data_IF_282212936642
#
_entry.id   IF_282212936642
#
_cell.length_a   1.000
_cell.length_b   1.000
_cell.length_c   1.000
_cell.angle_alpha   90.00
_cell.angle_beta   90.00
_cell.angle_gamma   90.00
#
_symmetry.space_group_name_H-M   'P 1'
#
loop_
_entity.id
_entity.type
_entity.pdbx_description
1 polymer ?
#
# COMPACT_ATOMS: atom_id res chain seq x y z
N UNK A 1 15.59 -24.02 -17.21
CA UNK A 1 14.70 -23.39 -15.98
C UNK A 1 13.71 -23.94 -15.57
N UNK A 2 13.45 -24.55 -14.41
CA UNK A 2 12.61 -25.22 -13.86
C UNK A 2 11.18 -23.89 -13.35
N UNK A 3 9.89 -24.61 -13.37
CA UNK A 3 9.16 -23.55 -12.36
C UNK A 3 9.47 -23.12 -11.53
N UNK A 4 10.29 -24.19 -10.51
CA UNK A 4 10.54 -23.22 -9.05
C UNK A 4 11.61 -22.44 -9.34
N UNK A 5 12.69 -22.34 -10.27
CA UNK A 5 13.39 -21.63 -10.48
C UNK A 5 13.16 -19.95 -11.17
N UNK A 6 12.11 -19.88 -12.05
CA UNK A 6 10.93 -19.04 -12.31
C UNK A 6 10.18 -18.36 -11.28
N UNK A 7 9.62 -19.07 -10.26
CA UNK A 7 8.66 -18.98 -9.40
C UNK A 7 10.23 -18.07 -8.36
N UNK A 8 11.40 -18.54 -8.10
CA UNK A 8 12.67 -17.97 -7.29
C UNK A 8 12.80 -16.94 -7.70
N UNK A 9 13.43 -16.36 -9.66
CA UNK A 9 13.00 -15.64 -10.24
C UNK A 9 12.67 -14.22 -9.74
N UNK A 10 11.03 -14.50 -10.12
CA UNK A 10 10.05 -13.71 -10.02
C UNK A 10 9.66 -13.21 -8.35
N UNK A 11 10.00 -14.06 -7.35
CA UNK A 11 9.76 -13.52 -5.76
C UNK A 11 11.32 -12.60 -5.78
N UNK A 12 12.35 -12.74 -6.59
CA UNK A 12 13.20 -12.22 -6.20
C UNK A 12 13.22 -10.19 -7.20
N UNK A 13 12.53 -10.45 -8.27
CA UNK A 13 11.85 -9.16 -8.70
C UNK A 13 11.27 -8.40 -8.41
N UNK A 14 10.48 -9.04 -7.57
CA UNK A 14 9.49 -8.63 -6.20
C UNK A 14 10.05 -8.05 -5.35
N UNK A 15 11.03 -8.75 -4.92
CA UNK A 15 12.16 -8.44 -3.63
C UNK A 15 12.86 -6.79 -3.85
N UNK A 16 13.30 -6.85 -4.89
CA UNK A 16 14.07 -5.64 -5.52
C UNK A 16 13.42 -4.88 -5.99
N UNK A 17 12.00 -4.78 -6.39
CA UNK A 17 10.85 -4.04 -6.71
C UNK A 17 10.52 -2.95 -5.44
N UNK A 18 10.08 -3.81 -4.36
CA UNK A 18 10.03 -3.33 -2.46
C UNK A 18 10.68 -2.68 -2.33
N UNK A 19 12.27 -2.81 -2.32
CA UNK A 19 13.45 -2.03 -1.59
C UNK A 19 13.18 -0.94 -2.34
N UNK A 20 12.86 -0.46 -3.51
CA UNK A 20 12.53 0.68 -4.11
C UNK A 20 11.45 1.63 -4.37
N UNK A 21 10.71 0.71 -3.60
CA UNK A 21 9.10 1.31 -3.47
C UNK A 21 9.19 1.46 -2.05
N UNK A 22 9.84 1.09 -1.21
CA UNK A 22 9.59 1.86 0.00
C UNK A 22 10.74 2.64 0.42
N UNK A 23 12.12 2.79 -0.07
CA UNK A 23 12.84 3.44 0.26
C UNK A 23 12.79 5.40 -0.07
N UNK A 24 12.48 5.90 1.01
CA UNK A 24 11.81 7.26 0.82
C UNK A 24 10.85 7.27 1.36
N UNK A 25 9.75 6.14 2.13
CA UNK A 25 8.78 6.01 2.31
C UNK A 25 8.76 5.90 4.00
N UNK A 26 7.51 5.85 4.81
CA UNK A 26 7.55 5.87 6.41
C UNK A 26 7.60 3.81 6.45
N UNK A 27 7.75 2.98 5.50
CA UNK A 27 7.45 1.60 5.66
C UNK A 27 8.59 1.28 5.20
N UNK A 28 10.06 1.69 5.00
CA UNK A 28 11.59 1.93 4.52
C UNK A 28 11.98 1.11 5.61
N UNK A 29 11.68 2.17 6.83
CA UNK A 29 12.53 1.44 8.20
C UNK A 29 11.89 -0.62 8.43
N UNK A 30 11.00 -0.74 8.29
CA UNK A 30 10.47 -1.81 8.75
C UNK A 30 10.69 -3.07 7.80
N UNK A 31 11.22 -2.59 6.21
CA UNK A 31 11.52 -3.42 5.21
C UNK A 31 12.66 -3.83 5.38
N UNK A 32 13.83 -2.48 5.30
CA UNK A 32 15.26 -2.58 5.54
C UNK A 32 15.57 -3.66 6.72
N UNK A 33 15.22 -3.08 7.93
CA UNK A 33 15.61 -4.05 9.37
C UNK A 33 14.85 -5.47 9.29
N UNK A 34 13.73 -5.77 8.13
CA UNK A 34 13.60 -7.45 8.11
C UNK A 34 14.00 -8.12 7.36
N UNK A 35 14.88 -7.39 6.26
CA UNK A 35 15.42 -7.44 4.56
C UNK A 35 16.55 -8.10 5.32
N UNK A 36 17.49 -7.20 6.56
CA UNK A 36 18.49 -7.46 6.62
C UNK A 36 18.76 -8.30 7.40
N UNK A 37 17.90 -8.81 8.61
CA UNK A 37 17.63 -10.05 8.83
C UNK A 37 18.10 -11.57 8.20
N UNK A 38 16.90 -10.93 7.29
CA UNK A 38 16.40 -12.33 6.33
C UNK A 38 17.71 -12.75 5.51
N UNK A 39 18.43 -12.14 4.71
CA UNK A 39 19.78 -11.93 4.48
C UNK A 39 21.12 -12.63 5.37
N UNK A 40 20.71 -12.04 6.77
CA UNK A 40 21.75 -12.20 7.63
C UNK A 40 22.02 -13.94 8.47
N UNK A 41 20.66 -14.61 8.17
CA UNK A 41 20.51 -15.75 8.60
C UNK A 41 20.95 -16.09 9.76
N UNK A 42 20.54 -15.35 10.94
CA UNK A 42 21.38 -15.25 12.36
C UNK A 42 22.82 -15.03 12.21
N UNK A 43 23.09 -14.75 10.94
CA UNK A 43 25.05 -13.98 10.84
C UNK A 43 24.84 -12.35 11.53
N UNK A 44 25.26 -12.29 12.65
CA UNK A 44 25.26 -10.56 13.01
C UNK A 44 26.07 -9.97 11.59
N UNK A 45 26.95 -10.15 11.96
CA UNK A 45 27.95 -9.89 10.68
C UNK A 45 27.75 -9.71 9.21
N UNK A 46 26.77 -10.67 8.36
CA UNK A 46 26.41 -10.72 7.47
C UNK A 46 25.20 -9.59 7.58
N UNK A 47 24.15 -9.58 8.56
CA UNK A 47 23.50 -8.68 8.67
C UNK A 47 23.56 -7.33 8.68
N UNK A 48 24.32 -6.63 9.42
CA UNK A 48 24.95 -5.47 9.80
C UNK A 48 25.61 -5.21 8.00
N UNK A 49 26.30 -5.98 7.49
CA UNK A 49 26.90 -5.54 5.96
C UNK A 49 25.56 -5.71 5.21
N UNK A 50 24.65 -6.46 4.97
CA UNK A 50 23.35 -6.02 4.53
C UNK A 50 22.47 -4.24 4.94
N UNK A 51 22.10 -4.16 6.07
CA UNK A 51 21.86 -3.70 6.60
C UNK A 51 22.20 -2.15 6.32
N UNK A 52 23.68 -1.66 6.14
CA UNK A 52 24.58 -1.13 5.60
C UNK A 52 24.69 -0.49 4.15
N UNK A 53 23.76 -1.53 3.30
CA UNK A 53 23.88 -1.67 1.75
C UNK A 53 22.36 -0.92 1.64
N UNK A 54 21.54 -2.03 2.26
CA UNK A 54 19.89 -0.58 2.26
C UNK A 54 20.06 0.64 3.17
N UNK A 55 21.16 0.88 3.65
CA UNK A 55 20.86 2.27 4.11
C UNK A 55 21.46 3.48 3.07
N UNK A 56 22.41 2.98 2.50
CA UNK A 56 23.11 3.55 1.62
C UNK A 56 22.33 3.83 0.08
N UNK A 57 21.28 2.48 -0.13
CA UNK A 57 20.61 2.67 -0.91
C UNK A 57 19.31 4.11 -1.13
N UNK A 58 18.76 3.39 0.59
CA UNK A 58 17.85 4.60 0.89
C UNK A 58 18.26 6.15 1.00
N UNK A 59 19.10 6.21 1.36
CA UNK A 59 19.87 7.84 1.08
C UNK A 59 20.29 8.39 -0.62
N UNK A 60 20.67 7.49 -1.04
CA UNK A 60 20.72 7.63 -2.81
C UNK A 60 19.04 7.63 -3.33
N UNK A 61 18.24 7.08 -3.10
CA UNK A 61 17.28 6.90 -3.62
C UNK A 61 16.03 8.32 -3.37
N UNK A 62 16.52 8.37 -2.13
CA UNK A 62 15.72 9.79 -0.81
C UNK A 62 16.31 11.17 -1.61
N UNK A 63 17.73 10.93 -2.19
CA UNK A 63 18.66 12.43 -2.79
C UNK A 63 18.68 12.25 -4.31
N UNK A 64 18.15 11.82 -5.09
CA UNK A 64 18.33 11.75 -6.87
C UNK A 64 17.27 12.31 -7.03
N UNK A 65 17.64 13.37 -7.86
CA UNK A 65 16.83 14.66 -8.52
C UNK A 65 15.94 13.64 -9.82
N UNK A 66 14.50 14.55 -9.97
CA UNK A 66 13.46 14.05 -10.33
C UNK A 66 14.01 13.30 -11.57
N UNK A 67 14.71 14.15 -12.43
CA UNK A 67 14.97 13.70 -14.17
C UNK A 67 15.85 12.56 -14.32
N UNK A 68 16.52 11.78 -13.11
CA UNK A 68 17.57 10.62 -13.00
C UNK A 68 16.50 9.54 -11.92
N UNK A 69 15.83 10.09 -11.17
CA UNK A 69 14.99 9.31 -10.31
C UNK A 69 14.58 7.96 -10.75
N UNK A 70 13.63 7.80 -11.92
CA UNK A 70 13.41 6.25 -11.97
C UNK A 70 14.19 5.54 -12.73
N UNK A 71 15.98 5.89 -13.29
CA UNK A 71 16.78 5.40 -14.28
C UNK A 71 17.63 5.07 -12.74
N UNK A 72 17.42 5.39 -12.03
CA UNK A 72 18.32 4.87 -10.75
C UNK A 72 17.60 3.97 -10.11
N UNK A 73 16.16 4.22 -9.99
CA UNK A 73 15.38 3.32 -8.67
C UNK A 73 15.38 1.56 -9.99
N UNK A 74 15.42 2.06 -11.49
CA UNK A 74 15.49 0.93 -11.90
C UNK A 74 17.02 0.38 -11.74
N UNK A 75 17.82 0.80 -11.76
CA UNK A 75 19.54 0.23 -11.32
C UNK A 75 19.25 -0.32 -9.54
N UNK A 76 18.98 0.23 -8.88
CA UNK A 76 18.88 -0.40 -7.83
C UNK A 76 17.73 -2.02 -7.40
N UNK A 77 16.91 -1.55 -8.19
CA UNK A 77 15.71 -2.61 -8.62
C UNK A 77 16.26 -4.09 -9.09
N UNK A 78 16.82 -3.58 -9.89
CA UNK A 78 18.35 -5.12 -10.43
C UNK A 78 19.07 -5.26 -9.48
N UNK A 79 19.74 -4.41 -9.03
CA UNK A 79 20.97 -4.46 -8.21
C UNK A 79 20.10 -5.53 -6.46
N UNK A 80 19.44 -5.17 -6.04
CA UNK A 80 18.64 -5.95 -5.28
C UNK A 80 17.76 -6.81 -5.64
N UNK A 81 17.61 -7.11 -6.76
CA UNK A 81 17.27 -8.49 -7.51
C UNK A 81 17.86 -9.43 -7.50
N UNK A 82 19.25 -9.26 -7.92
CA UNK A 82 20.55 -10.06 -8.59
C UNK A 82 21.07 -10.46 -6.52
N UNK A 83 21.16 -9.44 -6.04
CA UNK A 83 21.18 -10.11 -4.82
C UNK A 83 20.82 -11.19 -3.89
N UNK A 84 19.02 -11.18 -3.69
CA UNK A 84 17.80 -12.11 -4.27
C UNK A 84 18.29 -13.56 -4.75
N UNK A 85 18.47 -13.01 -5.79
CA UNK A 85 18.62 -14.59 -6.52
C UNK A 85 19.71 -15.11 -6.01
N UNK A 86 20.93 -14.31 -5.88
CA UNK A 86 22.80 -14.94 -5.67
C UNK A 86 22.33 -15.63 -4.02
N UNK A 87 21.30 -15.11 -3.00
CA UNK A 87 21.41 -15.92 -1.80
C UNK A 87 20.73 -17.00 -1.91
N UNK A 88 19.52 -17.09 -3.02
CA UNK A 88 18.75 -18.04 -3.13
C UNK A 88 19.00 -19.01 -3.71
N UNK A 89 20.07 -18.81 -4.74
CA UNK A 89 20.75 -20.13 -5.28
C UNK A 89 22.07 -20.35 -4.53
N UNK A 90 22.94 -20.19 -3.44
CA UNK A 90 23.93 -20.29 -2.83
C UNK A 90 23.21 -21.06 -1.60
N UNK A 91 22.06 -21.77 -1.72
CA UNK A 91 21.34 -22.25 -0.80
C UNK A 91 21.25 -23.51 -0.90
N UNK A 92 22.30 -24.49 -1.43
CA UNK A 92 22.37 -26.20 -1.88
C UNK A 92 21.51 -26.96 -1.21
N UNK A 93 21.05 -26.74 -0.12
CA UNK A 93 19.90 -27.39 0.61
C UNK A 93 18.00 -27.13 0.38
N UNK A 94 17.71 -27.26 -0.95
CA UNK A 94 16.38 -27.91 -0.99
C UNK A 94 15.27 -27.08 -0.17
N UNK A 95 15.16 -27.21 1.18
CA UNK A 95 14.23 -27.23 1.61
C UNK A 95 14.57 -25.65 2.87
N UNK A 96 15.77 -25.34 2.55
CA UNK A 96 16.64 -24.20 3.41
C UNK A 96 15.68 -23.36 2.43
N UNK A 97 16.41 -23.36 1.08
CA UNK A 97 16.02 -22.61 0.19
C UNK A 97 14.51 -22.33 -0.06
N UNK A 98 13.63 -23.66 0.25
CA UNK A 98 12.38 -23.46 0.32
C UNK A 98 11.78 -22.46 1.40
N UNK A 99 12.09 -22.49 2.61
CA UNK A 99 12.15 -22.13 3.80
C UNK A 99 12.64 -20.21 3.44
N UNK A 100 13.97 -20.28 3.14
CA UNK A 100 14.21 -18.66 3.04
C UNK A 100 13.19 -18.13 1.93
N UNK A 101 12.59 -18.53 0.78
CA UNK A 101 11.74 -18.54 -0.27
C UNK A 101 10.73 -17.89 0.53
N UNK A 102 9.84 -19.18 1.51
CA UNK A 102 8.42 -18.62 1.96
C UNK A 102 9.19 -17.44 3.02
N UNK A 103 10.15 -17.26 3.86
CA UNK A 103 10.33 -16.09 4.45
C UNK A 103 10.10 -14.67 3.80
N UNK A 104 10.28 -14.96 2.73
CA UNK A 104 10.48 -13.81 2.11
C UNK A 104 9.26 -13.11 1.55
N UNK A 105 8.17 -14.34 0.99
CA UNK A 105 6.87 -14.15 0.39
C UNK A 105 5.89 -13.45 1.82
N UNK A 106 6.66 -13.74 2.95
CA UNK A 106 6.00 -13.43 4.23
C UNK A 106 6.19 -11.79 4.38
N UNK A 107 7.58 -11.48 4.39
CA UNK A 107 8.12 -10.44 4.60
C UNK A 107 7.17 -9.58 3.04
N UNK A 108 7.33 -9.74 1.62
CA UNK A 108 7.26 -8.93 1.22
C UNK A 108 5.46 -8.61 1.33
N UNK A 109 4.65 -9.67 1.54
CA UNK A 109 2.85 -9.75 1.98
C UNK A 109 2.45 -8.52 2.96
N UNK A 110 3.71 -8.46 3.63
CA UNK A 110 3.53 -7.57 5.52
C UNK A 110 3.76 -6.35 4.56
N UNK A 111 4.49 -5.85 3.63
CA UNK A 111 4.53 -4.26 2.63
C UNK A 111 3.06 -4.54 2.08
N UNK A 112 2.52 -5.25 0.94
CA UNK A 112 1.31 -4.74 0.53
C UNK A 112 0.21 -5.07 1.22
N UNK A 113 -0.27 -5.69 2.07
CA UNK A 113 -1.03 -5.07 3.68
C UNK A 113 -1.07 -3.69 3.36
N UNK A 114 -2.29 -2.85 3.11
CA UNK A 114 -2.70 -1.21 3.37
C UNK A 114 -1.90 -1.66 5.32
N UNK A 115 -0.98 -0.72 5.31
CA UNK A 115 -0.59 -0.54 6.66
C UNK A 115 -2.01 0.14 7.63
N UNK A 116 -2.99 -0.78 8.16
CA UNK A 116 -4.13 0.04 8.91
C UNK A 116 -3.38 0.59 9.62
N UNK A 117 -3.60 2.01 9.46
CA UNK A 117 -2.94 2.80 10.34
C UNK A 117 -3.31 2.71 11.95
N UNK A 118 -2.73 1.75 12.96
CA UNK A 118 -2.99 2.14 14.32
C UNK A 118 -3.70 3.42 14.57
N UNK A 119 -4.49 4.36 14.27
CA UNK A 119 -4.73 5.14 15.27
C UNK A 119 -6.41 4.78 15.88
N UNK A 120 -6.50 3.88 16.92
CA UNK A 120 -7.81 3.72 17.81
C UNK A 120 -7.35 4.44 19.12
N UNK A 121 -6.47 5.60 19.24
CA UNK A 121 -6.75 6.39 20.49
C UNK A 121 -8.36 6.92 20.46
N UNK A 122 -8.87 6.34 21.14
CA UNK A 122 -10.28 6.69 21.81
C UNK A 122 -11.63 6.67 20.93
N UNK A 123 -11.69 5.47 19.59
CA UNK A 123 -12.58 4.65 19.41
C UNK A 123 -12.93 6.02 17.97
N UNK A 124 -12.52 6.08 16.93
CA UNK A 124 -13.13 6.13 15.69
C UNK A 124 -12.91 4.96 15.02
N UNK A 125 -13.20 4.75 13.81
CA UNK A 125 -13.31 4.23 12.48
C UNK A 125 -12.62 4.39 11.32
N UNK A 126 -11.99 4.51 11.20
CA UNK A 126 -10.66 4.72 9.34
C UNK A 126 -11.21 4.16 8.53
N UNK A 127 -11.56 4.05 7.28
CA UNK A 127 -11.33 3.09 6.02
C UNK A 127 -10.66 4.20 4.88
N UNK A 128 -9.83 3.51 4.23
CA UNK A 128 -9.01 3.83 3.25
C UNK A 128 -9.91 3.33 1.91
N UNK A 129 -11.28 3.61 1.82
CA UNK A 129 -12.27 3.05 0.26
C UNK A 129 -13.42 3.48 0.80
N UNK A 130 -14.18 2.92 -0.24
CA UNK A 130 -15.55 3.49 -0.67
C UNK A 130 -16.36 2.16 0.49
N UNK A 131 -17.14 3.03 1.60
CA UNK A 131 -17.35 2.57 2.13
C UNK A 131 -18.96 2.29 2.05
N UNK A 132 -19.61 1.40 1.55
CA UNK A 132 -21.10 1.96 1.38
C UNK A 132 -22.07 0.98 2.46
N UNK A 133 -22.24 1.92 3.18
CA UNK A 133 -23.23 1.16 4.33
C UNK A 133 -24.68 1.49 3.86
N UNK A 134 -25.39 0.09 3.52
CA UNK A 134 -26.57 0.21 2.65
C UNK A 134 -27.55 -0.87 3.64
N UNK A 135 -28.52 0.26 4.58
CA UNK A 135 -29.29 -0.14 5.44
C UNK A 135 -30.43 -0.88 3.83
N UNK A 136 -31.10 -2.00 4.43
CA UNK A 136 -32.35 -2.84 3.76
C UNK A 136 -33.11 -2.78 4.97
N UNK A 137 -34.70 -2.74 4.95
CA UNK A 137 -35.73 -2.59 5.21
C UNK A 137 -35.83 -2.16 7.19
N UNK A 138 -35.88 -0.83 6.15
CA UNK A 138 -36.20 -0.07 7.69
C UNK A 138 -35.14 0.22 8.81
N UNK A 139 -34.06 -0.38 8.69
CA UNK A 139 -33.31 -0.56 9.89
C UNK A 139 -32.33 0.69 9.81
N UNK A 140 -32.22 0.99 10.92
CA UNK A 140 -30.90 2.09 11.12
C UNK A 140 -29.57 1.30 11.68
N UNK A 141 -28.48 1.58 10.60
CA UNK A 141 -26.91 1.01 10.45
C UNK A 141 -26.12 2.51 11.36
N UNK A 142 -26.25 1.99 13.14
CA UNK A 142 -25.85 3.04 13.79
C UNK A 142 -24.61 2.87 13.84
N UNK A 143 -23.60 3.34 13.17
CA UNK A 143 -22.11 4.13 13.50
C UNK A 143 -22.28 5.18 14.18
N UNK A 144 -21.11 4.90 16.12
CA UNK A 144 -21.15 6.02 16.73
C UNK A 144 -20.63 6.65 16.22
N UNK A 145 -20.71 8.12 15.74
CA UNK A 145 -20.01 9.11 15.14
C UNK A 145 -19.99 10.33 16.33
N UNK A 146 -18.43 10.08 16.74
CA UNK A 146 -18.17 11.21 17.82
C UNK A 146 -17.56 12.38 17.48
N UNK A 147 -18.57 13.52 16.80
CA UNK A 147 -18.05 14.37 16.01
C UNK A 147 -19.64 15.29 15.51
N UNK A 148 -19.77 16.59 15.02
CA UNK A 148 -20.87 17.16 15.06
C UNK A 148 -21.59 16.64 13.46
N UNK A 149 -22.45 16.10 13.55
CA UNK A 149 -23.31 15.70 12.58
C UNK A 149 -23.95 16.85 11.52
N UNK A 150 -23.69 17.04 10.39
CA UNK A 150 -24.38 17.99 9.68
C UNK A 150 -24.94 17.12 8.69
N UNK A 151 -26.35 17.20 9.09
CA UNK A 151 -27.57 16.48 7.69
C UNK A 151 -27.93 17.80 6.80
N UNK A 152 -26.75 17.77 5.67
CA UNK A 152 -27.67 18.08 4.55
C UNK A 152 -28.52 18.00 3.83
N UNK A 153 -29.92 18.11 3.94
CA UNK A 153 -31.08 17.79 3.28
C UNK A 153 -30.91 17.26 1.78
N UNK A 154 -30.81 15.90 1.42
CA UNK A 154 -30.64 16.49 -0.17
C UNK A 154 -31.85 16.73 -0.83
N UNK A 155 -32.07 17.53 -1.90
CA UNK A 155 -32.80 18.30 -2.46
C UNK A 155 -32.81 17.33 -3.48
N UNK A 156 -34.05 16.31 -3.14
CA UNK A 156 -34.83 14.91 -3.90
C UNK A 156 -35.19 15.90 -4.98
N UNK A 157 -34.78 15.63 -6.22
CA UNK A 157 -35.28 15.93 -7.35
C UNK A 157 -36.96 16.41 -7.49
N UNK A 158 -37.58 17.62 -7.51
CA UNK A 158 -38.84 17.96 -7.94
C UNK A 158 -39.31 16.81 -9.33
N UNK A 159 -39.60 16.19 -9.39
CA UNK A 159 -40.94 15.35 -9.99
C UNK A 159 -42.50 15.22 -9.27
N UNK A 160 -42.48 16.17 -9.60
CA UNK A 160 -44.58 16.52 -9.44
C UNK A 160 -44.83 17.51 -10.44
N UNK A 161 -45.13 17.09 -11.48
CA UNK A 161 -46.05 17.97 -12.62
C UNK A 161 -47.42 18.42 -12.98
N UNK A 162 -47.46 19.36 -12.88
CA UNK A 162 -48.83 19.78 -12.72
C UNK A 162 -49.59 20.05 -10.85
N UNK A 163 -50.43 20.72 -10.81
CA UNK A 163 -51.21 21.48 -11.64
C UNK A 163 -52.12 22.77 -10.61
N UNK A 164 -51.32 24.23 -10.91
CA UNK A 164 -52.47 25.30 -10.26
C UNK A 164 -52.07 26.37 -11.05
N UNK A 165 -53.03 27.22 -11.67
CA UNK A 165 -53.31 28.15 -12.96
C UNK A 165 -53.16 29.75 -12.12
N UNK A 166 -52.14 29.91 -13.40
CA UNK A 166 -51.84 31.89 -13.33
C UNK A 166 -53.09 32.75 -13.47
N UNK A 167 -52.95 33.56 -12.60
CA UNK A 167 -54.06 35.32 -12.67
C UNK A 167 -53.39 35.91 -12.44
N UNK A 168 -53.66 37.25 -12.72
CA UNK A 168 -53.36 37.79 -13.91
C UNK A 168 -52.49 38.66 -13.53
N UNK A 169 -52.27 39.97 -15.07
CA UNK A 169 -52.79 40.72 -15.24
C UNK A 169 -53.20 40.68 -16.97
N UNK A 170 -53.81 42.16 -17.75
CA UNK A 170 -54.17 43.74 -17.20
C UNK A 170 -55.40 43.86 -18.25
N UNK A 171 -56.27 44.56 -18.08
CA UNK A 171 -57.15 45.10 -19.33
C UNK A 171 -57.09 46.75 -18.60
N UNK A 172 -56.43 46.95 -19.65
CA UNK A 172 -56.48 48.39 -19.80
C UNK A 172 -57.00 48.67 -21.28
N UNK A 173 -58.59 48.77 -21.30
CA UNK A 173 -58.73 49.49 -22.27
C UNK A 173 -60.58 50.25 -22.09
N UNK A 174 -60.46 51.56 -21.71
CA UNK A 174 -61.75 52.83 -22.10
C UNK A 174 -60.80 54.37 -21.21
#
# INVERSE_FOLDING_TARGET
MSMLDEALAALAASGGAAVTTAAGTDAWTGLRDSLARWFGRGNPRRETSVLERLDQTGAELASVEADRAESVRAAYRAIWQTRIQDLLDDLDDAAERGRAAADLRALLARLSLPQAGVSADRGGVAVGGNLTVRAQDGSVAAAVVRGDVHVGRPEAARAEESQDRPTPPDASQG
#
